data_IF_947722337697
#
_entry.id   IF_947722337697
#
_cell.length_a   1.000
_cell.length_b   1.000
_cell.length_c   1.000
_cell.angle_alpha   90.00
_cell.angle_beta   90.00
_cell.angle_gamma   90.00
#
_symmetry.space_group_name_H-M   'P 1'
#
loop_
_entity.id
_entity.type
_entity.pdbx_description
1 polymer ?
#
# COMPACT_ATOMS: atom_id res chain seq x y z
N UNK A 1 36.22 34.71 -25.68
CA UNK A 1 35.33 35.13 -24.14
C UNK A 1 34.11 35.31 -24.79
N UNK A 2 33.71 33.26 -24.11
CA UNK A 2 31.66 33.63 -24.92
C UNK A 2 31.55 32.00 -24.09
N UNK A 3 31.26 31.82 -22.63
CA UNK A 3 30.36 31.12 -21.78
C UNK A 3 29.89 31.12 -20.74
N UNK A 4 28.92 32.21 -20.72
CA UNK A 4 28.31 32.51 -19.38
C UNK A 4 27.18 32.89 -19.09
N UNK A 5 25.92 32.46 -20.30
CA UNK A 5 24.71 32.63 -20.25
C UNK A 5 24.03 31.18 -20.36
N UNK A 6 23.91 29.98 -20.30
CA UNK A 6 23.32 29.18 -20.05
C UNK A 6 22.71 28.51 -19.17
N UNK A 7 23.16 28.54 -17.88
CA UNK A 7 22.73 27.99 -16.24
C UNK A 7 21.45 29.01 -15.74
N UNK A 8 21.22 30.49 -16.18
CA UNK A 8 20.14 30.78 -15.69
C UNK A 8 18.44 30.19 -15.83
N UNK A 9 18.74 29.93 -17.34
CA UNK A 9 17.22 29.54 -17.96
C UNK A 9 17.00 28.37 -17.33
N UNK A 10 17.51 27.43 -17.02
CA UNK A 10 17.20 25.82 -16.61
C UNK A 10 16.47 25.97 -15.22
N UNK A 11 16.91 26.96 -14.45
CA UNK A 11 16.56 27.09 -12.90
C UNK A 11 14.85 27.46 -13.09
N UNK A 12 14.50 28.55 -13.89
CA UNK A 12 13.49 29.03 -14.00
C UNK A 12 12.66 27.89 -14.61
N UNK A 13 12.91 27.54 -15.54
CA UNK A 13 12.04 25.92 -15.94
C UNK A 13 11.27 25.27 -14.85
N UNK A 14 12.35 24.83 -14.45
CA UNK A 14 12.26 24.20 -12.98
C UNK A 14 11.34 24.22 -12.09
N UNK A 15 11.48 25.85 -11.32
CA UNK A 15 10.22 25.95 -10.75
C UNK A 15 8.76 26.31 -11.33
N UNK A 16 8.70 26.56 -12.81
CA UNK A 16 7.31 27.06 -13.44
C UNK A 16 6.59 25.24 -13.73
N UNK A 17 7.62 23.83 -13.55
CA UNK A 17 7.27 23.26 -13.70
C UNK A 17 7.04 22.39 -12.16
N UNK A 18 8.06 23.03 -11.79
CA UNK A 18 7.12 22.38 -10.16
C UNK A 18 5.99 23.15 -9.84
N UNK A 19 5.56 24.61 -10.31
CA UNK A 19 4.41 25.18 -9.83
C UNK A 19 3.56 24.48 -10.46
N UNK A 20 3.45 24.09 -11.63
CA UNK A 20 2.47 23.05 -12.74
C UNK A 20 2.15 22.04 -12.20
N UNK A 21 2.79 21.59 -11.33
CA UNK A 21 3.14 19.84 -10.96
C UNK A 21 2.05 20.19 -9.04
N UNK A 22 2.40 21.60 -8.65
CA UNK A 22 1.53 22.23 -7.39
C UNK A 22 0.21 22.24 -7.74
N UNK A 23 -0.21 22.77 -8.84
CA UNK A 23 -1.76 23.32 -9.66
C UNK A 23 -2.43 21.94 -9.77
N UNK A 24 -1.59 21.09 -10.53
CA UNK A 24 -2.37 20.13 -10.90
C UNK A 24 -2.35 18.88 -9.65
N UNK A 25 -1.92 19.36 -8.63
CA UNK A 25 -2.47 18.28 -7.29
C UNK A 25 -3.24 19.30 -6.61
N UNK A 26 -4.02 20.74 -6.62
CA UNK A 26 -5.17 21.50 -6.25
C UNK A 26 -5.87 21.01 -6.55
N UNK A 27 -5.86 21.32 -8.35
CA UNK A 27 -6.86 20.50 -8.94
C UNK A 27 -7.14 18.69 -8.56
N UNK A 28 -6.69 18.04 -7.57
CA UNK A 28 -6.85 16.65 -7.31
C UNK A 28 -8.40 16.72 -6.12
N UNK A 29 -8.26 18.02 -5.66
CA UNK A 29 -9.49 18.00 -4.51
C UNK A 29 -10.51 18.82 -5.02
N UNK A 30 -10.67 19.33 -5.91
CA UNK A 30 -11.96 19.91 -6.51
C UNK A 30 -12.87 18.89 -7.21
N UNK A 31 -14.14 19.35 -5.96
CA UNK A 31 -15.04 18.06 -6.73
C UNK A 31 -15.03 18.12 -8.32
N UNK A 32 -15.25 16.89 -8.92
CA UNK A 32 -15.30 16.63 -10.14
C UNK A 32 -16.70 17.69 -11.10
N UNK A 33 -16.31 18.53 -11.76
CA UNK A 33 -16.94 19.29 -12.18
C UNK A 33 -18.40 18.59 -13.08
N UNK A 34 -19.28 18.29 -12.90
CA UNK A 34 -20.25 17.67 -13.40
C UNK A 34 -20.68 18.16 -14.87
N UNK A 35 -20.62 17.41 -15.79
CA UNK A 35 -21.29 17.82 -17.44
C UNK A 35 -22.90 17.80 -16.85
N UNK A 36 -23.39 19.09 -16.68
CA UNK A 36 -24.46 19.12 -16.93
C UNK A 36 -26.04 17.95 -17.01
N UNK A 37 -25.55 17.10 -17.66
CA UNK A 37 -26.34 15.51 -17.65
C UNK A 37 -26.16 14.77 -16.71
N UNK A 38 -25.03 14.81 -15.31
CA UNK A 38 -24.89 14.11 -13.76
C UNK A 38 -23.92 13.06 -14.34
N UNK A 39 -22.89 12.93 -15.42
CA UNK A 39 -21.56 12.40 -16.22
C UNK A 39 -20.73 12.58 -16.11
N UNK A 40 -19.55 11.85 -15.41
CA UNK A 40 -17.91 12.48 -15.85
C UNK A 40 -17.77 12.65 -16.99
N UNK A 41 -16.82 13.72 -17.46
CA UNK A 41 -15.56 13.83 -18.43
C UNK A 41 -15.01 12.81 -18.74
N UNK A 42 -14.90 12.57 -20.21
CA UNK A 42 -13.91 11.28 -20.15
C UNK A 42 -12.63 11.25 -19.99
N UNK A 43 -12.27 12.54 -19.58
CA UNK A 43 -10.90 12.06 -18.98
C UNK A 43 -10.56 12.23 -17.43
N UNK A 44 -11.74 12.55 -16.85
CA UNK A 44 -12.08 12.18 -15.41
C UNK A 44 -12.12 10.90 -14.85
N UNK A 45 -12.89 9.79 -15.90
CA UNK A 45 -13.16 8.75 -15.53
C UNK A 45 -12.32 7.86 -15.72
N UNK A 46 -11.32 8.03 -17.04
CA UNK A 46 -10.00 7.41 -16.97
C UNK A 46 -9.07 7.38 -16.11
N UNK A 47 -9.06 8.46 -15.36
CA UNK A 47 -8.10 8.48 -14.24
C UNK A 47 -9.08 7.86 -12.96
N UNK A 48 -10.21 7.91 -13.06
CA UNK A 48 -10.99 7.22 -12.08
C UNK A 48 -10.19 5.77 -12.19
N UNK A 49 -10.57 5.41 -13.23
CA UNK A 49 -10.38 3.78 -13.91
C UNK A 49 -8.85 3.74 -13.33
N UNK A 50 -7.95 4.76 -13.67
CA UNK A 50 -6.81 4.30 -13.95
C UNK A 50 -6.48 4.19 -12.26
N UNK A 51 -7.63 5.09 -10.98
CA UNK A 51 -7.16 4.68 -9.40
C UNK A 51 -7.55 3.39 -8.74
N UNK A 52 -8.43 3.05 -9.70
CA UNK A 52 -9.35 1.76 -9.37
C UNK A 52 -8.20 0.33 -10.10
N UNK A 53 -7.65 0.46 -11.02
CA UNK A 53 -6.65 -0.47 -11.22
C UNK A 53 -5.53 -1.16 -10.74
N UNK A 54 -4.90 0.62 -9.89
CA UNK A 54 -3.86 0.35 -8.90
C UNK A 54 -4.62 -0.42 -7.64
N UNK A 55 -6.07 -0.10 -6.93
CA UNK A 55 -6.52 -0.53 -5.77
C UNK A 55 -6.83 -2.24 -6.50
N UNK A 56 -6.11 -2.33 -7.34
CA UNK A 56 -6.82 -4.01 -8.03
C UNK A 56 -5.72 -4.47 -7.29
N UNK A 57 -4.16 -3.75 -8.24
CA UNK A 57 -2.87 -4.64 -7.88
C UNK A 57 -2.36 -5.01 -6.26
N UNK A 58 -2.78 -3.94 -5.46
CA UNK A 58 -2.33 -4.26 -4.19
C UNK A 58 -3.32 -5.28 -3.54
N UNK A 59 -4.37 -5.48 -4.02
CA UNK A 59 -5.09 -6.56 -4.00
C UNK A 59 -4.89 -8.08 -4.29
N UNK A 60 -3.95 -8.24 -5.74
CA UNK A 60 -4.23 -8.94 -6.06
C UNK A 60 -2.33 -9.25 -5.02
N UNK A 61 -1.37 -8.53 -5.01
CA UNK A 61 -0.07 -8.70 -4.09
C UNK A 61 -0.47 -9.37 -2.94
N UNK A 62 -1.30 -8.41 -2.07
CA UNK A 62 -2.12 -8.90 -0.85
C UNK A 62 -2.47 -10.85 -0.77
N UNK A 63 -3.41 -11.05 -2.05
CA UNK A 63 -3.54 -12.29 -1.94
C UNK A 63 -1.99 -13.58 -2.11
N UNK A 64 -1.51 -12.88 -3.13
CA UNK A 64 -0.06 -13.85 -2.90
C UNK A 64 0.67 -13.99 -1.71
N UNK A 65 0.80 -12.65 -1.25
CA UNK A 65 1.19 -12.81 0.05
C UNK A 65 0.59 -13.26 1.27
N UNK A 66 -0.88 -13.65 1.04
CA UNK A 66 -1.61 -14.28 2.21
C UNK A 66 -1.57 -15.78 1.88
N UNK A 67 -1.13 -16.01 0.40
CA UNK A 67 -1.34 -17.62 -0.06
C UNK A 67 0.29 -18.06 0.52
N UNK A 68 1.51 -17.36 0.11
CA UNK A 68 2.88 -17.78 0.46
C UNK A 68 2.59 -17.71 2.17
N UNK A 69 2.30 -17.13 2.71
CA UNK A 69 2.22 -16.66 4.67
C UNK A 69 1.04 -18.19 5.08
N UNK A 70 0.10 -18.91 4.11
CA UNK A 70 -0.10 -20.09 4.50
C UNK A 70 0.55 -21.06 4.23
N UNK A 71 1.06 -21.37 2.82
CA UNK A 71 2.11 -22.13 2.74
C UNK A 71 2.98 -22.28 4.09
N UNK A 72 3.40 -21.29 4.37
CA UNK A 72 4.59 -21.06 5.51
C UNK A 72 4.18 -21.49 6.51
N UNK A 73 3.08 -21.48 7.12
CA UNK A 73 2.45 -21.62 8.23
C UNK A 73 2.10 -23.39 8.42
N UNK A 74 1.88 -23.68 7.12
CA UNK A 74 1.22 -25.11 7.11
C UNK A 74 2.60 -26.37 6.37
N UNK A 75 3.26 -25.72 6.16
CA UNK A 75 4.61 -26.17 6.11
C UNK A 75 5.72 -26.64 6.96
N UNK A 76 5.60 -25.45 7.75
CA UNK A 76 6.82 -25.37 9.08
C UNK A 76 5.60 -25.82 10.10
N UNK A 77 4.85 -25.78 10.58
CA UNK A 77 4.08 -25.25 11.96
C UNK A 77 4.51 -26.70 12.72
N UNK A 78 4.45 -27.99 11.71
CA UNK A 78 4.52 -29.48 13.08
C UNK A 78 5.89 -29.76 13.09
N UNK A 79 7.09 -29.54 12.32
CA UNK A 79 8.14 -30.08 12.66
C UNK A 79 9.13 -29.06 13.42
N UNK A 80 8.36 -27.38 13.39
CA UNK A 80 8.43 -26.45 14.65
C UNK A 80 7.85 -26.67 15.82
N UNK A 81 6.85 -26.94 16.05
CA UNK A 81 6.11 -27.06 17.00
C UNK A 81 6.15 -28.26 17.89
N UNK A 82 7.32 -29.41 17.12
CA UNK A 82 7.87 -30.44 17.97
C UNK A 82 8.73 -30.54 18.42
N UNK A 83 10.01 -29.73 17.98
CA UNK A 83 11.17 -29.47 18.37
C UNK A 83 11.76 -28.29 19.24
N UNK A 84 10.46 -27.23 19.86
CA UNK A 84 10.53 -26.31 20.57
C UNK A 84 10.12 -25.79 21.10
N UNK A 85 9.70 -26.10 22.63
CA UNK A 85 8.47 -25.09 23.87
C UNK A 85 9.69 -23.97 23.40
N UNK A 86 9.59 -23.28 22.89
CA UNK A 86 10.71 -21.61 22.30
C UNK A 86 9.48 -21.19 22.24
N UNK A 87 9.36 -19.23 22.77
CA UNK A 87 9.19 -18.34 22.57
C UNK A 87 8.81 -17.93 20.85
N UNK A 88 10.00 -18.09 20.66
CA UNK A 88 10.33 -17.88 18.88
C UNK A 88 9.12 -18.40 17.70
N UNK A 89 8.77 -19.96 18.12
CA UNK A 89 7.93 -20.42 17.36
C UNK A 89 6.71 -19.65 17.51
N UNK A 90 5.88 -19.72 18.49
CA UNK A 90 5.04 -18.57 18.93
C UNK A 90 4.76 -17.74 18.20
N UNK A 91 5.79 -16.64 18.59
CA UNK A 91 6.11 -15.52 17.79
C UNK A 91 5.72 -15.56 16.25
N UNK A 92 6.53 -16.33 15.23
CA UNK A 92 6.90 -16.67 14.12
C UNK A 92 4.91 -17.27 13.83
N UNK A 93 4.58 -18.10 14.49
CA UNK A 93 3.08 -18.38 14.04
C UNK A 93 2.14 -17.07 14.34
N UNK A 94 2.07 -16.50 15.24
CA UNK A 94 1.58 -15.40 15.32
C UNK A 94 1.50 -13.96 14.37
N UNK A 95 3.16 -14.12 14.10
CA UNK A 95 3.53 -12.97 12.76
C UNK A 95 2.96 -13.29 11.98
N UNK A 96 2.52 -15.11 11.47
CA UNK A 96 2.04 -15.30 10.18
C UNK A 96 0.70 -15.18 10.40
N UNK A 97 0.05 -16.13 11.33
CA UNK A 97 -1.34 -15.17 11.57
C UNK A 97 -1.99 -13.87 11.04
N UNK A 98 -1.28 -13.18 12.05
CA UNK A 98 -1.66 -11.66 11.58
C UNK A 98 -0.92 -11.13 10.21
N UNK A 99 0.15 -11.44 9.90
CA UNK A 99 0.12 -11.38 8.11
C UNK A 99 -1.48 -12.06 7.35
N UNK A 100 -1.77 -13.11 7.40
CA UNK A 100 -2.67 -13.89 6.58
C UNK A 100 -3.83 -12.96 6.87
N UNK A 101 -4.30 -12.76 8.18
CA UNK A 101 -5.39 -11.88 8.58
C UNK A 101 -5.61 -10.38 8.19
N UNK A 102 -4.56 -9.74 8.30
CA UNK A 102 -4.42 -8.62 7.75
C UNK A 102 -4.83 -8.22 6.15
N UNK A 103 -3.91 -9.53 5.56
CA UNK A 103 -3.66 -9.69 4.15
C UNK A 103 -5.12 -9.48 3.53
N UNK A 104 -5.87 -10.51 3.92
CA UNK A 104 -7.26 -10.86 3.67
C UNK A 104 -8.37 -9.90 3.91
N UNK A 105 -7.73 -9.00 5.31
CA UNK A 105 -8.52 -7.95 5.51
C UNK A 105 -8.71 -6.85 4.29
N UNK A 106 -7.45 -6.69 3.57
CA UNK A 106 -6.47 -5.63 2.92
C UNK A 106 -7.50 -5.73 1.60
N UNK A 107 -7.54 -7.21 1.10
CA UNK A 107 -7.76 -8.02 -0.36
C UNK A 107 -9.23 -7.87 -0.33
N UNK A 108 -10.00 -8.03 0.82
CA UNK A 108 -11.96 -7.77 0.48
C UNK A 108 -11.94 -6.40 0.70
N UNK A 109 -10.96 -5.46 1.51
CA UNK A 109 -11.50 -4.09 1.54
C UNK A 109 -11.52 -3.42 -0.73
N UNK A 110 -10.09 -3.51 -0.58
CA UNK A 110 -10.18 -3.42 -2.15
C UNK A 110 -10.81 -4.01 -3.27
N UNK A 111 -11.05 -5.22 -3.14
CA UNK A 111 -12.02 -5.93 -4.67
C UNK A 111 -13.23 -5.55 -3.72
N UNK A 112 -14.24 -5.55 -2.35
CA UNK A 112 -15.49 -4.61 -2.73
C UNK A 112 -15.25 -3.45 -3.27
N UNK A 113 -14.46 -2.73 -3.11
CA UNK A 113 -14.36 -1.35 -3.27
C UNK A 113 -14.75 -0.83 -4.68
N UNK A 114 -13.53 -1.93 -5.14
CA UNK A 114 -13.25 -1.88 -6.68
C UNK A 114 -14.77 -2.26 -7.30
N UNK A 115 -15.38 -3.46 -6.91
CA UNK A 115 -16.81 -4.55 -7.39
C UNK A 115 -17.44 -2.67 -7.57
N UNK A 116 -17.80 -2.70 -6.48
CA UNK A 116 -18.71 -1.47 -5.85
C UNK A 116 -18.62 -0.23 -6.96
N UNK A 117 -17.23 0.25 -7.07
CA UNK A 117 -17.04 1.29 -7.63
C UNK A 117 -17.00 1.05 -9.56
N UNK A 118 -16.83 -0.52 -9.92
CA UNK A 118 -17.39 -0.99 -11.34
C UNK A 118 -18.80 -0.89 -11.62
N UNK A 119 -19.56 -1.43 -10.64
CA UNK A 119 -21.10 -1.58 -10.91
C UNK A 119 -21.43 -0.08 -10.85
N UNK A 120 -21.04 1.03 -10.26
CA UNK A 120 -21.54 2.35 -9.88
C UNK A 120 -21.30 3.35 -11.44
N UNK A 121 -19.88 3.01 -12.00
CA UNK A 121 -19.64 3.27 -13.24
C UNK A 121 -20.53 2.81 -14.43
N UNK A 122 -20.84 1.37 -14.14
CA UNK A 122 -21.12 0.67 -14.97
C UNK A 122 -22.91 1.41 -15.69
N UNK A 123 -23.64 1.66 -14.33
CA UNK A 123 -24.75 1.80 -14.19
C UNK A 123 -25.21 3.76 -14.80
N UNK A 124 -23.61 4.40 -14.91
CA UNK A 124 -23.93 5.73 -15.01
C UNK A 124 -24.56 6.89 -14.04
N UNK A 125 -24.32 6.05 -13.13
CA UNK A 125 -24.84 7.02 -11.49
C UNK A 125 -23.49 7.94 -10.93
N UNK A 126 -22.82 9.12 -11.79
CA UNK A 126 -21.80 9.53 -11.08
C UNK A 126 -21.96 10.32 -9.69
N UNK A 127 -23.13 10.77 -9.38
CA UNK A 127 -23.43 11.69 -8.04
C UNK A 127 -23.19 10.46 -7.25
N UNK A 128 -24.00 9.08 -7.14
CA UNK A 128 -24.44 8.22 -6.48
C UNK A 128 -22.43 7.87 -6.33
N UNK A 129 -21.93 7.23 -7.13
CA UNK A 129 -20.14 7.23 -7.09
C UNK A 129 -19.30 8.40 -6.54
N UNK A 130 -19.49 9.73 -6.39
CA UNK A 130 -18.95 10.31 -5.28
C UNK A 130 -18.90 10.48 -4.18
N UNK A 131 -20.52 10.36 -3.85
CA UNK A 131 -20.93 9.58 -2.58
C UNK A 131 -20.49 8.63 -1.77
N UNK A 132 -20.47 7.78 -2.33
CA UNK A 132 -19.62 5.97 -1.87
C UNK A 132 -18.23 6.29 -2.10
N UNK A 133 -17.68 7.26 -2.82
CA UNK A 133 -16.48 7.18 -2.95
C UNK A 133 -15.77 8.17 -1.56
N UNK A 134 -16.33 9.39 -1.28
CA UNK A 134 -16.43 9.72 -0.16
C UNK A 134 -16.62 9.39 1.33
N UNK A 135 -17.44 7.97 1.58
CA UNK A 135 -17.81 7.81 2.79
C UNK A 135 -16.85 6.42 3.00
N UNK A 136 -16.85 6.15 1.58
CA UNK A 136 -15.73 4.65 1.82
C UNK A 136 -14.25 5.28 2.04
N UNK A 137 -13.72 6.56 1.85
CA UNK A 137 -12.54 6.97 2.26
C UNK A 137 -11.63 6.28 3.49
N UNK A 138 -12.50 6.46 4.69
CA UNK A 138 -12.09 5.77 5.70
C UNK A 138 -11.47 4.27 5.81
N UNK A 139 -12.30 3.47 4.74
CA UNK A 139 -11.79 2.07 4.90
C UNK A 139 -10.84 1.59 4.22
N UNK A 140 -10.99 2.16 2.97
CA UNK A 140 -9.42 2.37 2.09
C UNK A 140 -8.51 2.94 2.40
N UNK A 141 -8.19 3.93 3.56
CA UNK A 141 -6.93 4.51 4.08
C UNK A 141 -7.15 2.87 5.25
N UNK A 142 -7.95 2.47 5.83
CA UNK A 142 -7.81 1.51 7.45
C UNK A 142 -7.14 0.14 6.45
N UNK A 143 -7.82 -0.21 5.00
CA UNK A 143 -7.41 -1.16 4.37
C UNK A 143 -5.99 -0.95 4.32
N UNK A 144 -5.41 0.27 3.36
CA UNK A 144 -3.75 0.63 2.65
C UNK A 144 -2.89 0.29 4.32
N UNK A 145 -3.22 0.53 5.39
CA UNK A 145 -2.72 0.37 6.89
C UNK A 145 -2.19 -0.79 7.02
N UNK A 146 -3.52 -1.59 6.71
CA UNK A 146 -3.59 -3.32 6.94
C UNK A 146 -2.39 -4.04 5.84
N UNK A 147 -2.72 -3.89 4.46
CA UNK A 147 -1.54 -4.05 3.89
C UNK A 147 -0.47 -3.94 3.78
N UNK A 148 0.01 -2.85 4.44
CA UNK A 148 1.38 -2.41 4.46
C UNK A 148 1.47 -3.11 5.71
N UNK A 149 0.97 -3.51 7.31
CA UNK A 149 1.20 -4.39 7.75
C UNK A 149 1.49 -5.88 7.56
N UNK A 150 0.33 -6.15 6.58
CA UNK A 150 0.50 -7.73 6.45
C UNK A 150 2.15 -7.89 5.34
N UNK A 151 2.55 -6.80 4.50
CA UNK A 151 3.70 -6.92 4.63
C UNK A 151 4.95 -6.74 5.76
N UNK A 152 4.86 -6.01 6.33
CA UNK A 152 5.87 -5.96 7.40
C UNK A 152 5.98 -7.16 8.08
N UNK A 153 4.90 -7.74 8.42
CA UNK A 153 4.50 -9.04 9.69
C UNK A 153 4.93 -10.37 8.52
N UNK A 154 4.97 -10.10 7.18
CA UNK A 154 5.16 -10.99 6.31
C UNK A 154 6.76 -11.18 6.83
N UNK A 155 7.35 -9.83 6.18
CA UNK A 155 8.63 -10.11 6.39
C UNK A 155 9.52 -10.03 7.59
N UNK A 156 8.78 -9.54 8.63
CA UNK A 156 9.42 -10.57 10.11
C UNK A 156 9.27 -11.69 10.27
N UNK A 157 8.71 -12.51 10.10
CA UNK A 157 8.23 -13.88 9.98
C UNK A 157 9.07 -14.35 8.83
N UNK A 158 9.51 -13.94 7.50
CA UNK A 158 10.79 -14.64 6.67
C UNK A 158 11.93 -14.39 7.08
N UNK A 159 12.30 -13.56 8.08
CA UNK A 159 13.59 -13.37 8.94
C UNK A 159 13.41 -14.14 9.97
N UNK A 160 12.51 -13.96 10.85
CA UNK A 160 12.76 -15.62 12.06
C UNK A 160 12.95 -17.11 11.32
N UNK A 161 12.10 -17.36 10.27
CA UNK A 161 12.29 -18.44 9.77
C UNK A 161 13.61 -18.66 9.35
N UNK A 162 14.03 -17.66 9.01
CA UNK A 162 15.42 -17.96 8.52
C UNK A 162 16.42 -18.08 9.59
N UNK A 163 16.20 -17.51 10.63
CA UNK A 163 16.49 -17.28 12.54
C UNK A 163 16.76 -19.14 12.79
N UNK A 164 15.60 -19.74 12.32
CA UNK A 164 14.85 -21.40 12.85
C UNK A 164 15.63 -22.60 12.33
N UNK A 165 15.68 -21.88 10.71
CA UNK A 165 16.54 -22.45 9.99
C UNK A 165 18.00 -22.78 10.16
N UNK A 166 18.59 -21.63 10.26
CA UNK A 166 20.25 -21.46 10.27
C UNK A 166 20.66 -21.07 12.38
N UNK A 167 21.13 -22.07 12.67
CA UNK A 167 21.42 -22.18 13.80
C UNK A 167 23.17 -21.31 13.67
N UNK A 168 23.11 -20.56 14.28
CA UNK A 168 24.70 -19.88 14.66
C UNK A 168 24.47 -18.25 15.04
N UNK A 169 25.84 -17.80 14.82
CA UNK A 169 26.20 -15.99 15.01
C UNK A 169 25.33 -15.53 13.80
N UNK A 170 25.49 -16.22 12.64
CA UNK A 170 24.78 -15.57 11.54
C UNK A 170 23.44 -15.59 11.82
N UNK A 171 23.15 -16.22 12.07
CA UNK A 171 21.19 -16.12 12.20
C UNK A 171 21.03 -14.31 13.48
N UNK A 172 21.56 -14.62 14.66
CA UNK A 172 21.25 -13.20 14.97
C UNK A 172 21.37 -12.07 14.46
N UNK A 173 22.52 -11.67 13.79
CA UNK A 173 22.53 -10.67 12.65
C UNK A 173 21.84 -10.43 11.69
N UNK A 174 21.22 -11.31 11.07
CA UNK A 174 20.14 -11.41 10.51
C UNK A 174 18.46 -11.15 11.09
N UNK A 175 18.62 -11.59 12.04
CA UNK A 175 17.96 -11.48 12.99
C UNK A 175 17.30 -9.52 13.24
N UNK A 176 18.65 -8.79 13.59
CA UNK A 176 18.40 -7.40 13.86
C UNK A 176 18.68 -6.36 12.68
N UNK A 177 19.36 -7.34 11.52
CA UNK A 177 19.27 -6.78 9.92
C UNK A 177 17.80 -6.61 9.59
N UNK A 178 17.27 -7.87 10.15
CA UNK A 178 15.47 -7.72 9.62
C UNK A 178 14.73 -6.79 10.11
N UNK A 179 15.16 -7.15 11.78
CA UNK A 179 14.15 -6.10 12.52
C UNK A 179 14.32 -4.52 11.95
N UNK A 180 15.72 -4.53 11.67
CA UNK A 180 15.92 -3.30 11.33
C UNK A 180 15.72 -2.71 10.11
N UNK A 181 15.50 -3.65 8.99
CA UNK A 181 14.60 -2.99 7.77
C UNK A 181 13.17 -3.35 7.95
N UNK A 182 12.74 -4.04 8.67
CA UNK A 182 11.05 -3.76 8.74
C UNK A 182 10.61 -2.17 9.87
N UNK A 183 11.47 -2.46 10.45
CA UNK A 183 11.60 -0.81 11.40
C UNK A 183 11.60 0.22 10.47
N UNK A 184 12.64 0.11 9.42
CA UNK A 184 13.19 0.93 8.48
C UNK A 184 11.89 1.62 7.63
N UNK A 185 11.62 0.39 7.04
CA UNK A 185 10.77 0.08 6.14
C UNK A 185 9.25 0.87 6.80
N UNK A 186 8.78 0.58 8.17
CA UNK A 186 7.53 1.19 8.79
C UNK A 186 7.65 2.73 9.41
N UNK A 187 9.16 3.26 9.59
CA UNK A 187 9.37 4.61 9.50
C UNK A 187 9.31 5.75 8.22
N UNK A 188 9.83 4.42 7.19
CA UNK A 188 9.98 5.26 5.61
C UNK A 188 8.53 5.57 5.29
N UNK A 189 7.81 4.59 5.39
CA UNK A 189 5.92 4.40 5.18
C UNK A 189 5.76 5.41 6.39
N UNK A 190 5.61 5.77 7.21
CA UNK A 190 5.01 6.74 8.50
C UNK A 190 5.31 8.22 8.07
N UNK A 191 6.75 8.44 7.53
CA UNK A 191 7.65 9.52 6.56
C UNK A 191 6.78 10.14 5.62
N UNK A 192 6.50 8.77 4.45
CA UNK A 192 5.85 9.53 3.41
C UNK A 192 4.44 10.01 3.83
N UNK A 193 3.45 9.56 4.76
CA UNK A 193 2.40 9.36 5.11
C UNK A 193 2.37 11.03 5.97
N UNK A 194 3.37 11.39 6.78
CA UNK A 194 2.99 12.61 6.97
C UNK A 194 3.47 13.61 6.10
N UNK A 195 3.88 13.32 5.34
CA UNK A 195 4.12 14.74 4.02
C UNK A 195 2.66 14.51 3.38
N UNK A 196 1.85 13.19 2.88
CA UNK A 196 0.87 12.66 2.00
C UNK A 196 -0.58 13.76 2.73
N UNK A 197 -0.39 13.43 4.29
CA UNK A 197 -1.50 13.97 4.78
C UNK A 197 -1.15 15.39 4.78
N UNK A 198 -0.02 15.92 4.87
CA UNK A 198 0.12 17.30 4.99
C UNK A 198 -0.54 18.00 3.26
N UNK A 199 -0.61 17.17 2.42
CA UNK A 199 -1.35 17.77 0.82
C UNK A 199 -2.57 17.57 1.01
N UNK A 200 -3.32 16.24 1.81
CA UNK A 200 -4.65 16.36 1.70
C UNK A 200 -5.04 16.93 2.74
N UNK A 201 -5.04 17.90 3.92
CA UNK A 201 -5.45 19.20 4.66
C UNK A 201 -5.43 20.34 4.22
#
# INVERSE_FOLDING_TARGET
MQAVHGQSNHHYQQVVDAAAASQSQIAYFAPPKTTQAGQFAPGVLDRIKMRLEGQGTYAVISALVVNMGIRLLSGNSADMMSQAWCPIACLYSCALATCVLSGVYATIVFTLTKMYSMTVIGNYKDAQFSEFFQETTKYRVAGFWAFCASLGSFAFAFVTFFLLKVRGLPGIAGCVVGFGIVVKAMLDFRGIYRRAGRILS
#
